data_IF_566336899782
#
_entry.id   IF_566336899782
#
_cell.length_a   1.000
_cell.length_b   1.000
_cell.length_c   1.000
_cell.angle_alpha   90.00
_cell.angle_beta   90.00
_cell.angle_gamma   90.00
#
_symmetry.space_group_name_H-M   'P 1'
#
loop_
_entity.id
_entity.type
_entity.pdbx_description
1 polymer ?
#
# COMPACT_ATOMS: atom_id res chain seq x y z
N UNK A 1 1.17 -19.47 3.45
CA UNK A 1 -0.20 -19.43 3.00
C UNK A 1 0.05 -19.44 1.62
N UNK A 2 -0.98 -20.43 0.73
CA UNK A 2 -0.47 -20.43 -0.79
C UNK A 2 -1.05 -19.27 -1.18
N UNK A 3 -0.96 -18.89 -1.79
CA UNK A 3 -0.57 -17.31 -3.06
C UNK A 3 -1.69 -16.79 -3.38
N UNK A 4 -2.53 -15.99 -2.41
CA UNK A 4 -4.20 -15.50 -3.02
C UNK A 4 -3.54 -14.91 -4.65
N UNK A 5 -4.12 -15.48 -5.81
CA UNK A 5 -3.65 -15.00 -7.03
C UNK A 5 -4.42 -13.43 -7.35
N UNK A 6 -6.14 -13.41 -6.86
CA UNK A 6 -6.56 -12.33 -6.96
C UNK A 6 -6.28 -11.03 -5.81
N UNK A 7 -5.24 -10.92 -4.97
CA UNK A 7 -4.67 -10.25 -4.66
C UNK A 7 -3.27 -9.45 -4.79
N UNK A 8 -2.52 -10.61 -5.74
CA UNK A 8 -1.62 -10.26 -6.74
C UNK A 8 -2.03 -9.47 -8.05
N UNK A 9 -3.74 -9.78 -8.26
CA UNK A 9 -4.34 -8.96 -9.25
C UNK A 9 -4.80 -7.48 -8.72
N UNK A 10 -5.08 -7.92 -7.72
CA UNK A 10 -5.59 -6.13 -7.27
C UNK A 10 -3.98 -5.24 -6.70
N UNK A 11 -2.89 -6.03 -6.40
CA UNK A 11 -2.05 -5.37 -6.41
C UNK A 11 -0.84 -4.98 -7.57
N UNK A 12 -1.38 -5.33 -8.73
CA UNK A 12 -1.13 -4.98 -10.34
C UNK A 12 -1.70 -4.05 -10.51
N UNK A 13 -3.04 -3.48 -10.41
CA UNK A 13 -4.55 -2.45 -10.30
C UNK A 13 -3.54 -1.56 -9.87
N UNK A 14 -3.26 -1.73 -8.43
CA UNK A 14 -2.97 -0.47 -7.78
C UNK A 14 -1.23 0.09 -8.55
N UNK A 15 -0.55 -0.20 -9.16
CA UNK A 15 1.00 -0.05 -9.13
C UNK A 15 0.53 0.19 -10.56
N UNK A 16 -0.56 -0.24 -11.30
CA UNK A 16 -0.71 0.59 -12.96
C UNK A 16 -1.38 2.07 -12.57
N UNK A 17 -2.13 1.91 -11.80
CA UNK A 17 -2.75 3.35 -10.89
C UNK A 17 -1.30 4.44 -10.75
N UNK A 18 -0.44 3.82 -10.01
CA UNK A 18 0.78 4.81 -9.35
C UNK A 18 1.35 5.57 -10.51
N UNK A 19 1.88 4.47 -11.88
CA UNK A 19 2.25 4.84 -12.90
C UNK A 19 1.58 6.09 -13.53
N UNK A 20 -0.05 5.85 -14.07
CA UNK A 20 -1.01 6.69 -14.19
C UNK A 20 -0.76 8.19 -13.58
N UNK A 21 -0.60 8.36 -12.47
CA UNK A 21 -0.49 9.63 -12.15
C UNK A 21 0.92 10.01 -12.26
N UNK A 22 1.92 9.42 -11.82
CA UNK A 22 3.33 10.01 -11.99
C UNK A 22 3.13 10.23 -13.60
N UNK A 23 2.61 9.56 -14.61
CA UNK A 23 2.87 10.26 -16.26
C UNK A 23 1.42 10.34 -16.74
N UNK A 24 1.87 12.18 -16.74
CA UNK A 24 0.37 12.44 -17.54
C UNK A 24 0.39 12.33 -18.68
N UNK A 25 -0.85 11.35 -18.99
CA UNK A 25 -1.65 11.11 -20.28
C UNK A 25 -2.77 12.62 -20.77
N UNK A 26 -3.86 12.22 -19.71
CA UNK A 26 -4.63 13.38 -19.56
C UNK A 26 -5.29 13.42 -18.21
N UNK A 27 -5.74 14.60 -17.86
CA UNK A 27 -6.60 15.01 -16.56
C UNK A 27 -7.01 13.92 -15.77
N UNK A 28 -7.89 13.35 -16.28
CA UNK A 28 -8.45 11.73 -15.93
C UNK A 28 -7.79 10.77 -15.42
N UNK A 29 -6.57 10.16 -15.85
CA UNK A 29 -5.47 9.97 -15.97
C UNK A 29 -5.01 10.31 -14.46
N UNK A 30 -4.55 11.17 -14.64
CA UNK A 30 -3.85 12.09 -13.89
C UNK A 30 -4.92 11.68 -12.27
N UNK A 31 -5.94 12.31 -11.87
CA UNK A 31 -6.84 12.70 -11.19
C UNK A 31 -7.64 10.46 -10.35
N UNK A 32 -7.36 9.81 -11.46
CA UNK A 32 -7.90 8.78 -10.82
C UNK A 32 -6.73 7.67 -10.50
N UNK A 33 -5.32 8.62 -10.70
CA UNK A 33 -3.88 7.28 -10.86
C UNK A 33 -3.32 7.47 -9.04
N UNK A 34 -4.11 8.07 -8.31
CA UNK A 34 -3.17 8.51 -6.89
C UNK A 34 -3.95 8.03 -6.00
N UNK A 35 -5.23 7.32 -6.22
CA UNK A 35 -5.64 6.29 -5.21
C UNK A 35 -5.27 4.59 -5.21
N UNK A 36 -4.34 4.74 -6.33
CA UNK A 36 -3.36 3.19 -6.27
C UNK A 36 -2.70 3.11 -5.04
N UNK A 37 -2.10 4.24 -4.39
CA UNK A 37 -1.41 3.81 -2.91
C UNK A 37 -2.59 3.78 -1.91
N UNK A 38 -3.42 4.25 -1.93
CA UNK A 38 -4.52 3.67 -0.56
C UNK A 38 -5.26 2.31 -0.75
N UNK A 39 -5.35 1.50 -2.18
CA UNK A 39 -5.16 0.52 -2.35
C UNK A 39 -4.11 -0.27 -1.77
N UNK A 40 -3.33 -0.03 -2.10
CA UNK A 40 -1.82 -0.99 -1.47
C UNK A 40 -2.10 -0.38 -0.27
N UNK A 41 -2.17 0.33 0.45
CA UNK A 41 -2.34 0.80 2.13
C UNK A 41 -3.68 -0.18 2.58
N UNK A 42 -4.52 -0.26 2.05
CA UNK A 42 -5.46 -1.64 2.08
C UNK A 42 -5.26 -2.70 2.27
N UNK A 43 -4.51 -3.62 1.34
CA UNK A 43 -3.81 -5.03 0.94
C UNK A 43 -2.81 -4.80 1.52
N UNK A 44 -1.58 -3.93 1.94
CA UNK A 44 -0.71 -4.19 2.84
C UNK A 44 -1.14 -4.28 4.35
N UNK A 45 -2.00 -3.60 4.86
CA UNK A 45 -2.84 -3.89 6.07
C UNK A 45 -3.73 -4.90 6.31
N UNK A 46 -4.04 -5.33 5.35
CA UNK A 46 -4.37 -7.01 4.88
C UNK A 46 -3.78 -8.29 5.46
N UNK A 47 -2.46 -7.95 4.29
CA UNK A 47 -1.84 -8.99 4.59
C UNK A 47 -0.98 -8.85 5.87
N UNK A 48 -0.34 -8.12 6.42
CA UNK A 48 0.58 -8.04 7.55
C UNK A 48 -0.21 -8.18 8.19
N UNK A 49 -1.62 -7.79 8.68
CA UNK A 49 -1.85 -8.21 10.16
C UNK A 49 -2.37 -9.98 9.86
N UNK A 50 -2.71 -10.02 8.70
CA UNK A 50 -3.28 -11.64 7.88
C UNK A 50 -1.79 -12.27 8.65
N UNK A 51 -0.92 -12.24 8.25
CA UNK A 51 0.47 -12.77 9.13
C UNK A 51 0.52 -13.19 10.56
N UNK A 52 0.10 -11.95 11.21
CA UNK A 52 -0.18 -12.09 12.54
C UNK A 52 -0.77 -12.86 13.41
N UNK A 53 -2.00 -12.69 12.69
CA UNK A 53 -3.44 -13.48 13.12
C UNK A 53 -3.05 -14.74 12.68
N UNK A 54 -2.37 -15.43 11.46
CA UNK A 54 -2.60 -16.70 11.52
C UNK A 54 -1.41 -16.81 12.55
N UNK A 55 -0.08 -16.35 12.67
CA UNK A 55 0.27 -16.97 13.54
C UNK A 55 -0.34 -17.12 15.67
N UNK A 56 -0.92 -15.98 15.56
CA UNK A 56 -1.68 -16.35 16.87
C UNK A 56 -2.60 -17.74 16.96
N UNK A 57 -3.18 -17.22 15.97
CA UNK A 57 -4.55 -18.74 15.53
C UNK A 57 -3.49 -20.29 15.77
N UNK A 58 -2.24 -20.00 15.44
CA UNK A 58 -1.77 -21.92 15.42
C UNK A 58 -0.74 -21.69 16.58
N UNK A 59 -0.13 -20.64 17.67
CA UNK A 59 0.32 -20.76 18.69
C UNK A 59 -0.15 -20.06 19.83
N UNK A 60 -0.85 -19.32 19.89
CA UNK A 60 -1.79 -18.09 20.67
C UNK A 60 -0.89 -17.37 21.20
N UNK A 61 0.02 -16.76 20.04
CA UNK A 61 0.90 -15.93 20.40
C UNK A 61 2.01 -15.25 19.66
N UNK A 62 2.01 -14.19 19.26
CA UNK A 62 2.96 -13.88 17.85
C UNK A 62 4.74 -13.47 18.71
N UNK A 63 5.46 -12.91 17.74
CA UNK A 63 7.03 -13.40 17.82
C UNK A 63 7.22 -11.74 16.72
N UNK A 64 7.39 -10.53 17.61
CA UNK A 64 7.60 -9.46 16.82
C UNK A 64 9.01 -9.18 16.25
N UNK A 65 9.97 -9.93 16.82
CA UNK A 65 11.48 -9.17 16.28
C UNK A 65 11.74 -10.27 15.23
N UNK A 66 11.05 -11.69 15.26
CA UNK A 66 10.97 -12.65 14.17
C UNK A 66 10.19 -12.34 12.81
N UNK A 67 8.75 -11.62 13.34
CA UNK A 67 8.16 -10.84 11.51
C UNK A 67 9.00 -9.24 11.07
N UNK A 68 8.96 -8.42 12.27
CA UNK A 68 9.83 -7.15 11.60
C UNK A 68 11.09 -7.47 10.59
N UNK A 69 12.25 -8.93 11.50
CA UNK A 69 13.47 -8.93 10.60
C UNK A 69 12.97 -9.90 9.64
N UNK A 70 11.58 -10.74 9.32
CA UNK A 70 11.54 -11.25 8.11
C UNK A 70 11.15 -10.30 7.03
N UNK A 71 10.14 -8.94 7.66
CA UNK A 71 9.70 -8.00 7.41
C UNK A 71 10.53 -7.08 6.34
N UNK A 72 11.89 -7.04 7.42
CA UNK A 72 12.63 -5.85 6.82
C UNK A 72 14.03 -6.54 5.44
N UNK A 73 14.28 -8.34 5.60
CA UNK A 73 14.86 -8.53 4.24
C UNK A 73 13.82 -8.68 3.03
N UNK A 74 12.80 -8.37 3.16
CA UNK A 74 11.98 -7.94 1.90
C UNK A 74 11.79 -6.35 1.39
N UNK A 75 11.87 -5.71 2.33
CA UNK A 75 12.02 -4.18 2.15
C UNK A 75 13.55 -3.54 2.09
N UNK A 76 14.50 -3.73 3.02
CA UNK A 76 14.93 -2.94 3.00
C UNK A 76 16.15 -3.00 2.04
N UNK A 77 16.70 -4.36 1.42
CA UNK A 77 17.95 -4.10 0.33
C UNK A 77 17.61 -4.00 -0.52
N UNK A 78 16.18 -3.56 -1.34
CA UNK A 78 15.70 -3.10 -2.06
C UNK A 78 15.86 -1.34 -2.50
N UNK A 79 15.18 -0.87 -1.05
CA UNK A 79 14.43 -0.03 -0.82
C UNK A 79 16.34 0.95 -0.49
N UNK A 80 17.50 0.45 0.30
CA UNK A 80 18.68 0.85 0.15
C UNK A 80 19.77 0.87 -0.94
N UNK A 81 19.60 -0.18 -2.06
CA UNK A 81 20.34 -0.10 -3.27
C UNK A 81 19.60 0.81 -4.03
N UNK A 82 18.59 0.96 -4.13
CA UNK A 82 17.98 1.97 -5.06
C UNK A 82 18.22 3.49 -4.84
N UNK A 83 17.78 3.93 -3.26
CA UNK A 83 18.44 5.30 -2.41
C UNK A 83 19.95 5.42 -3.20
N UNK A 84 21.29 4.57 -3.22
CA UNK A 84 22.47 4.63 -3.90
C UNK A 84 21.83 5.31 -4.83
N UNK A 85 20.82 4.74 -6.02
CA UNK A 85 21.15 5.01 -7.30
C UNK A 85 20.51 6.51 -7.43
N UNK A 86 19.61 6.95 -6.92
CA UNK A 86 19.11 8.33 -6.38
C UNK A 86 20.07 9.08 -6.21
N UNK A 87 21.01 8.90 -5.23
CA UNK A 87 21.78 9.79 -4.56
C UNK A 87 22.63 10.40 -5.74
N UNK A 88 23.25 9.46 -6.49
CA UNK A 88 24.13 9.68 -7.71
C UNK A 88 23.68 11.09 -8.44
N UNK A 89 22.94 11.32 -8.75
CA UNK A 89 22.62 12.30 -9.74
C UNK A 89 23.22 14.08 -8.81
N UNK A 90 22.20 13.97 -6.92
CA UNK A 90 22.57 14.74 -6.17
C UNK A 90 23.87 14.73 -5.73
N UNK A 91 24.82 14.14 -5.66
CA UNK A 91 26.22 13.97 -5.82
C UNK A 91 27.06 14.64 -7.18
N UNK A 92 26.30 14.69 -8.31
CA UNK A 92 27.10 15.08 -9.44
C UNK A 92 27.02 16.54 -9.48
N UNK A 93 24.78 17.18 -8.79
CA UNK A 93 25.20 18.64 -8.66
C UNK A 93 25.43 18.75 -7.72
N UNK A 94 26.56 18.24 -6.13
CA UNK A 94 26.93 19.02 -5.51
C UNK A 94 25.73 19.62 -4.10
N UNK A 95 24.77 19.10 -4.56
CA UNK A 95 23.30 19.61 -4.12
C UNK A 95 22.93 18.46 -2.47
N UNK A 96 24.36 17.57 -2.08
CA UNK A 96 24.05 16.94 -1.23
C UNK A 96 23.21 17.71 0.67
N UNK A 97 21.86 17.38 0.47
CA UNK A 97 21.15 17.59 2.34
C UNK A 97 21.49 16.20 2.81
N UNK A 98 22.09 16.57 4.05
CA UNK A 98 22.15 15.67 4.97
C UNK A 98 21.05 15.22 5.88
N UNK A 99 20.07 16.19 6.34
CA UNK A 99 19.19 16.16 7.49
C UNK A 99 17.96 15.57 6.34
N UNK A 100 17.50 16.20 5.17
CA UNK A 100 16.96 15.27 4.49
C UNK A 100 17.16 14.05 3.94
N UNK A 101 18.97 13.62 3.58
CA UNK A 101 18.54 12.29 3.31
C UNK A 101 18.48 10.93 4.73
N UNK A 102 19.19 12.08 5.87
CA UNK A 102 19.31 10.92 6.99
C UNK A 102 17.24 10.55 7.16
N UNK A 103 16.77 11.53 7.09
CA UNK A 103 15.19 11.31 7.00
C UNK A 103 14.88 9.97 6.25
N UNK A 104 15.35 10.26 4.83
CA UNK A 104 14.58 9.09 4.03
C UNK A 104 15.22 7.66 4.10
N UNK A 105 16.37 7.85 4.65
CA UNK A 105 17.22 6.50 5.60
C UNK A 105 16.61 5.82 6.61
N UNK A 106 16.01 6.59 6.92
CA UNK A 106 15.30 6.47 9.07
C UNK A 106 13.61 6.08 8.54
N UNK A 107 13.19 6.85 7.04
CA UNK A 107 11.95 6.12 6.89
C UNK A 107 11.08 7.13 7.61
N UNK A 108 11.42 8.71 7.86
CA UNK A 108 11.03 9.74 8.78
C UNK A 108 10.65 11.08 7.94
N UNK A 109 10.92 11.05 6.78
CA UNK A 109 10.69 11.73 5.46
C UNK A 109 9.24 12.38 5.11
N UNK A 110 8.65 11.68 5.34
CA UNK A 110 6.91 12.10 5.78
C UNK A 110 6.60 12.99 6.25
N UNK A 111 7.55 13.35 7.81
CA UNK A 111 7.54 14.18 8.97
C UNK A 111 8.53 15.42 8.67
N UNK A 112 9.50 15.07 8.20
CA UNK A 112 10.61 15.82 7.62
C UNK A 112 10.53 16.82 6.33
N UNK A 113 10.65 16.06 5.65
CA UNK A 113 10.34 16.78 4.64
C UNK A 113 9.02 16.83 3.85
N UNK A 114 7.95 16.26 4.04
CA UNK A 114 6.30 15.69 3.53
C UNK A 114 6.41 14.76 2.83
N UNK A 115 7.18 14.92 1.60
CA UNK A 115 7.47 13.79 0.72
C UNK A 115 9.05 13.58 0.78
N UNK A 116 9.41 12.56 -0.03
CA UNK A 116 10.61 11.67 -0.02
C UNK A 116 11.98 12.80 -0.51
N UNK A 117 13.26 12.73 0.08
CA UNK A 117 14.18 13.58 -1.01
C UNK A 117 14.54 12.90 -1.87
N UNK A 118 14.98 11.54 -1.58
CA UNK A 118 15.78 11.02 -2.99
C UNK A 118 14.41 10.48 -4.24
N UNK A 119 13.08 10.23 -3.58
CA UNK A 119 12.70 10.34 -5.10
C UNK A 119 10.86 10.32 -3.67
N UNK A 120 10.21 11.59 -4.95
CA UNK A 120 8.50 11.75 -4.21
C UNK A 120 8.31 10.50 -3.49
N UNK A 121 7.56 9.82 -4.09
CA UNK A 121 7.00 8.39 -3.95
C UNK A 121 7.13 7.65 -2.31
N UNK A 122 8.76 8.15 -1.63
CA UNK A 122 9.21 7.71 -0.82
C UNK A 122 8.20 7.59 0.41
N UNK A 123 7.50 8.82 0.59
CA UNK A 123 6.45 9.03 2.07
C UNK A 123 5.46 7.67 2.04
N UNK A 124 5.03 6.83 1.38
CA UNK A 124 4.39 5.76 1.60
C UNK A 124 4.56 4.79 2.49
N UNK A 125 6.14 4.23 1.75
CA UNK A 125 6.95 3.73 2.57
C UNK A 125 7.21 3.92 4.20
N UNK A 126 7.79 4.46 4.28
CA UNK A 126 7.22 5.40 5.37
C UNK A 126 6.40 5.10 6.12
N UNK A 127 5.21 5.47 6.09
CA UNK A 127 3.80 5.35 6.14
C UNK A 127 3.50 4.26 6.63
N UNK A 128 3.94 3.26 5.41
CA UNK A 128 3.88 1.60 6.20
C UNK A 128 5.01 1.16 7.14
N UNK A 129 6.17 1.28 7.04
CA UNK A 129 7.29 1.27 8.04
C UNK A 129 6.59 1.47 9.31
N UNK A 130 6.11 2.87 9.45
CA UNK A 130 5.70 3.28 11.11
C UNK A 130 4.39 1.93 11.39
N UNK A 131 4.01 1.95 10.40
CA UNK A 131 2.28 0.97 10.81
C UNK A 131 2.97 -0.39 11.15
N UNK A 132 3.85 -1.30 9.99
CA UNK A 132 4.31 -2.64 10.59
C UNK A 132 4.53 -2.44 12.01
N UNK A 133 6.10 -1.79 12.21
CA UNK A 133 6.86 -1.47 13.92
C UNK A 133 5.27 -1.09 14.75
N UNK A 134 4.83 0.41 14.65
CA UNK A 134 3.84 0.41 15.65
C UNK A 134 2.31 -0.50 15.97
N UNK A 135 2.21 -1.04 14.82
CA UNK A 135 0.90 -2.56 14.95
C UNK A 135 1.53 -3.70 15.16
N UNK A 136 2.47 -3.93 15.02
CA UNK A 136 3.07 -5.44 15.40
C UNK A 136 3.49 -5.42 16.82
N UNK A 137 4.14 -4.02 17.47
CA UNK A 137 4.58 -4.20 18.94
C UNK A 137 3.28 -3.91 19.80
N UNK A 138 2.50 -2.86 19.32
CA UNK A 138 0.91 -3.00 20.04
C UNK A 138 0.42 -3.84 20.18
N UNK A 139 -0.02 -4.89 19.22
CA UNK A 139 -0.49 -5.90 18.64
C UNK A 139 -0.19 -7.12 19.97
N UNK A 140 1.12 -6.95 20.14
CA UNK A 140 2.23 -8.06 21.17
C UNK A 140 1.99 -8.03 22.33
N UNK A 141 2.12 -6.25 22.69
CA UNK A 141 1.94 -5.46 24.04
C UNK A 141 0.32 -6.14 24.93
N UNK A 142 -0.63 -5.86 23.21
CA UNK A 142 -2.04 -5.95 23.61
C UNK A 142 -2.15 -7.38 23.55
N UNK A 143 -1.81 -8.83 23.27
CA UNK A 143 -2.08 -9.87 23.74
C UNK A 143 -1.27 -10.63 24.97
N UNK A 144 -0.05 -10.09 24.99
CA UNK A 144 0.84 -9.96 25.82
C UNK A 144 0.52 -10.38 27.66
N UNK A 145 -0.91 -8.74 27.80
CA UNK A 145 -0.64 -8.24 28.99
C UNK A 145 -2.61 -8.43 28.93
N UNK A 146 -3.18 -9.77 28.23
CA UNK A 146 -4.55 -9.50 28.01
C UNK A 146 -5.46 -8.67 27.50
N UNK A 147 -4.93 -7.43 27.40
CA UNK A 147 -6.01 -6.46 26.97
C UNK A 147 -6.52 -6.51 25.50
N UNK A 148 -6.04 -7.42 24.63
CA UNK A 148 -6.70 -7.62 23.21
C UNK A 148 -6.75 -9.15 23.05
N UNK A 149 -8.15 -9.70 23.02
CA UNK A 149 -8.81 -10.59 23.00
C UNK A 149 -9.35 -11.09 21.64
N UNK A 150 -8.41 -12.03 20.85
CA UNK A 150 -8.80 -11.93 19.20
C UNK A 150 -9.56 -13.83 19.43
N UNK A 151 -10.98 -13.31 19.59
CA UNK A 151 -12.15 -15.00 20.04
C UNK A 151 -13.10 -14.84 18.79
N UNK A 152 -13.07 -15.81 18.53
CA UNK A 152 -14.27 -16.46 17.71
C UNK A 152 -15.58 -16.05 18.26
N UNK A 153 -15.55 -15.97 19.80
CA UNK A 153 -16.96 -16.48 19.91
C UNK A 153 -17.50 -15.01 20.24
N UNK A 154 -18.71 -15.06 19.78
CA UNK A 154 -20.16 -13.80 19.34
C UNK A 154 -20.51 -13.27 21.02
N UNK A 155 -20.16 -14.05 22.25
CA UNK A 155 -20.74 -13.40 23.32
C UNK A 155 -19.68 -12.40 24.20
N UNK A 156 -18.29 -12.59 23.63
CA UNK A 156 -17.80 -11.50 24.29
C UNK A 156 -17.39 -10.62 23.62
N UNK A 157 -17.52 -9.38 24.62
CA UNK A 157 -17.58 -7.79 23.75
C UNK A 157 -16.10 -8.02 22.72
N UNK A 158 -16.22 -7.34 21.71
CA UNK A 158 -15.59 -7.44 20.57
C UNK A 158 -14.11 -5.68 20.95
N UNK A 159 -13.41 -5.80 22.07
CA UNK A 159 -13.11 -4.64 22.08
C UNK A 159 -11.77 -4.66 21.10
N UNK A 160 -11.10 -5.70 20.14
CA UNK A 160 -10.46 -5.70 19.12
C UNK A 160 -11.39 -4.27 17.84
N UNK A 161 -12.54 -4.89 17.84
CA UNK A 161 -13.19 -4.33 16.39
C UNK A 161 -13.11 -2.83 17.14
N UNK A 162 -13.93 -2.59 18.36
CA UNK A 162 -13.98 -1.18 18.95
C UNK A 162 -12.61 -0.41 18.86
N UNK A 163 -11.77 -0.89 19.29
CA UNK A 163 -10.66 -0.21 19.30
C UNK A 163 -9.96 0.28 17.87
N UNK A 164 -10.18 -1.03 16.85
CA UNK A 164 -9.91 0.03 15.55
C UNK A 164 -10.82 0.58 14.97
N UNK A 165 -11.84 0.93 15.15
CA UNK A 165 -13.07 1.55 14.34
C UNK A 165 -12.69 2.70 15.48
N UNK A 166 -12.47 2.89 16.42
CA UNK A 166 -12.17 4.37 17.67
C UNK A 166 -10.71 4.63 17.01
N UNK A 167 -9.50 3.92 16.53
CA UNK A 167 -8.84 4.43 15.85
C UNK A 167 -8.87 5.03 14.35
N UNK A 168 -10.10 4.51 13.55
CA UNK A 168 -10.52 4.96 12.33
C UNK A 168 -11.03 6.29 12.43
N UNK A 169 -12.12 6.70 13.14
CA UNK A 169 -12.44 8.10 14.10
C UNK A 169 -11.63 8.79 14.43
N UNK A 170 -10.85 8.43 15.29
CA UNK A 170 -9.83 9.53 15.65
C UNK A 170 -8.55 10.04 14.40
N UNK A 171 -8.27 9.18 13.67
CA UNK A 171 -7.41 9.57 12.23
C UNK A 171 -7.94 9.96 11.56
N UNK A 172 -9.24 9.86 11.25
CA UNK A 172 -10.27 10.70 10.43
C UNK A 172 -10.50 12.00 11.03
N UNK A 173 -10.51 12.59 12.90
CA UNK A 173 -10.76 13.87 13.23
C UNK A 173 -8.73 14.75 13.11
N UNK A 174 -8.38 13.62 13.78
CA UNK A 174 -6.76 14.80 13.50
C UNK A 174 -6.89 15.11 11.83
N UNK A 175 -7.06 14.70 10.76
CA UNK A 175 -7.00 14.97 9.65
C UNK A 175 -7.77 16.14 9.35
N UNK A 176 -9.12 15.90 9.96
CA UNK A 176 -10.14 16.77 9.82
C UNK A 176 -9.51 18.22 10.54
N UNK A 177 -8.71 18.46 11.75
CA UNK A 177 -8.51 19.30 12.06
C UNK A 177 -7.40 19.99 11.46
N UNK A 178 -6.00 18.99 11.05
CA UNK A 178 -5.03 19.13 9.98
C UNK A 178 -5.50 20.18 9.10
N UNK A 179 -6.65 20.01 8.16
CA UNK A 179 -7.00 21.03 6.65
C UNK A 179 -7.34 21.91 7.13
N UNK A 180 -8.40 22.22 8.64
CA UNK A 180 -8.77 23.07 8.88
C UNK A 180 -7.56 24.14 8.98
N UNK A 181 -6.57 23.50 10.14
CA UNK A 181 -5.58 24.70 10.75
C UNK A 181 -4.35 24.26 9.78
N UNK A 182 -4.44 23.71 8.81
CA UNK A 182 -3.56 23.98 7.64
C UNK A 182 -3.28 23.36 6.59
N UNK A 183 -4.12 24.24 5.48
CA UNK A 183 -5.54 23.99 4.51
C UNK A 183 -4.32 23.73 3.50
N UNK A 184 -2.92 24.79 3.32
CA UNK A 184 -2.07 24.63 2.14
C UNK A 184 -0.89 23.86 2.64
N UNK A 185 -0.92 23.46 3.36
CA UNK A 185 0.35 22.44 3.50
C UNK A 185 -0.42 20.98 3.37
N UNK A 186 0.07 21.14 1.90
CA UNK A 186 -0.13 19.49 0.94
C UNK A 186 0.27 18.54 1.68
N UNK A 187 1.66 18.64 1.57
CA UNK A 187 2.63 17.98 2.10
C UNK A 187 1.93 16.97 3.29
N UNK A 188 1.61 17.92 4.36
CA UNK A 188 1.59 17.22 5.54
C UNK A 188 0.18 16.63 5.90
N UNK A 189 -0.39 17.36 4.75
CA UNK A 189 -2.07 16.62 4.81
C UNK A 189 -2.37 15.31 3.99
N UNK A 190 -1.19 15.20 3.46
CA UNK A 190 -1.10 14.06 2.16
C UNK A 190 -0.16 12.86 2.68
N UNK A 191 1.37 13.33 3.84
CA UNK A 191 2.03 12.00 3.70
C UNK A 191 1.97 11.63 5.21
N UNK A 192 1.53 12.62 6.08
CA UNK A 192 1.89 12.14 7.72
C UNK A 192 1.14 11.21 7.64
N UNK A 193 1.87 10.04 8.45
CA UNK A 193 1.18 9.21 8.99
C UNK A 193 0.12 8.73 9.29
N UNK A 194 0.09 9.43 10.89
CA UNK A 194 -1.03 9.82 11.45
C UNK A 194 -2.18 9.98 11.06
N UNK A 195 -1.91 11.23 9.93
CA UNK A 195 -3.31 11.29 9.09
C UNK A 195 -3.93 10.10 7.73
N UNK A 196 -2.96 9.00 7.54
CA UNK A 196 -3.19 8.00 6.62
C UNK A 196 -3.25 6.74 7.26
N UNK A 197 -2.88 6.62 8.35
CA UNK A 197 -2.69 5.03 9.24
C UNK A 197 -3.87 4.55 8.77
N UNK A 198 -4.87 5.10 9.01
CA UNK A 198 -6.53 4.55 8.74
C UNK A 198 -6.89 3.73 7.46
N UNK A 199 -6.50 3.85 6.21
CA UNK A 199 -6.23 2.87 4.60
C UNK A 199 -6.04 1.49 5.63
N UNK A 200 -4.57 1.62 6.67
CA UNK A 200 -4.18 0.31 6.56
C UNK A 200 -4.54 -0.38 7.89
N UNK A 201 -4.93 0.46 8.69
CA UNK A 201 -6.05 -0.65 9.65
C UNK A 201 -7.41 -0.83 9.12
N UNK A 202 -7.72 -0.22 7.60
CA UNK A 202 -9.03 -0.62 7.74
C UNK A 202 -8.62 -2.23 6.48
N UNK A 203 -7.62 -1.98 6.06
CA UNK A 203 -7.06 -3.49 6.13
C UNK A 203 -6.89 -4.45 7.07
N UNK A 204 -6.40 -4.45 8.37
CA UNK A 204 -6.17 -4.84 9.67
C UNK A 204 -7.68 -5.38 9.70
N UNK A 205 -9.11 -4.12 10.11
CA UNK A 205 -9.94 -5.17 9.97
C UNK A 205 -10.37 -5.86 9.15
N UNK A 206 -10.53 -5.97 7.95
CA UNK A 206 -11.10 -7.14 7.18
C UNK A 206 -9.89 -8.42 7.45
N UNK A 207 -8.87 -7.78 8.17
CA UNK A 207 -8.22 -9.28 8.35
C UNK A 207 -8.60 -9.75 9.59
N UNK A 208 -9.10 -8.95 10.46
CA UNK A 208 -9.04 -9.85 11.78
C UNK A 208 -10.94 -9.92 11.28
N UNK A 209 -11.58 -9.68 10.43
CA UNK A 209 -12.79 -10.53 10.46
C UNK A 209 -13.03 -11.64 9.33
N UNK A 210 -11.82 -11.79 8.36
CA UNK A 210 -11.50 -12.96 7.54
C UNK A 210 -10.86 -14.16 8.62
N UNK A 211 -10.17 -13.82 9.61
CA UNK A 211 -9.70 -15.35 10.34
C UNK A 211 -10.23 -15.59 11.90
N UNK A 212 -11.29 -14.43 12.18
CA UNK A 212 -11.83 -14.48 13.73
C UNK A 212 -13.20 -14.75 13.63
N UNK A 213 -13.81 -13.94 12.18
CA UNK A 213 -15.46 -13.55 12.33
C UNK A 213 -16.14 -14.54 10.85
N UNK A 214 -15.61 -15.21 10.06
CA UNK A 214 -15.13 -15.30 8.25
C UNK A 214 -16.75 -15.79 8.01
N UNK A 215 -17.79 -17.04 8.77
CA UNK A 215 -18.64 -17.15 8.74
C UNK A 215 -19.36 -16.30 8.66
N UNK A 216 -19.99 -15.13 9.86
CA UNK A 216 -20.74 -14.26 9.78
C UNK A 216 -20.36 -13.40 8.68
N UNK A 217 -19.00 -12.64 8.92
CA UNK A 217 -18.65 -12.10 7.63
C UNK A 217 -19.22 -12.36 6.24
N UNK A 218 -19.07 -13.72 5.49
CA UNK A 218 -19.41 -14.19 4.61
C UNK A 218 -20.64 -14.73 4.39
N UNK A 219 -21.77 -14.65 5.41
CA UNK A 219 -23.03 -14.90 5.11
C UNK A 219 -23.99 -12.83 4.99
N UNK A 220 -23.21 -11.89 5.96
CA UNK A 220 -23.43 -10.86 5.78
C UNK A 220 -23.37 -9.69 4.40
N UNK A 221 -21.85 -10.26 4.11
CA UNK A 221 -21.41 -9.87 2.74
C UNK A 221 -22.30 -10.53 1.46
N UNK A 222 -22.92 -11.93 1.46
CA UNK A 222 -23.59 -12.33 0.53
C UNK A 222 -25.10 -12.26 0.68
N UNK A 223 -25.75 -11.69 1.76
CA UNK A 223 -26.39 -11.03 1.73
C UNK A 223 -26.96 -9.90 1.42
N UNK A 224 -26.01 -8.26 1.68
CA UNK A 224 -25.59 -7.16 1.00
C UNK A 224 -25.26 -7.45 -0.19
N UNK A 225 -24.69 -7.98 -0.69
CA UNK A 225 -23.46 -8.03 -1.80
C UNK A 225 -23.49 -7.16 -2.41
N UNK A 226 -25.05 -6.82 -3.38
CA UNK A 226 -25.18 -6.17 -4.46
C UNK A 226 -25.17 -4.78 -3.90
N UNK A 227 -25.60 -4.78 -2.49
CA UNK A 227 -25.73 -2.88 -1.95
C UNK A 227 -24.41 -2.81 -2.00
N UNK A 228 -23.17 -3.00 -1.02
CA UNK A 228 -21.83 -2.78 -0.85
C UNK A 228 -21.38 -2.66 -1.99
N UNK A 229 -21.23 -3.64 -3.17
CA UNK A 229 -20.71 -2.92 -4.29
C UNK A 229 -21.16 -1.64 -4.94
N UNK A 230 -22.94 -1.66 -4.76
CA UNK A 230 -22.88 -0.39 -4.98
C UNK A 230 -22.56 0.97 -4.37
N UNK A 231 -22.15 0.81 -2.84
CA UNK A 231 -21.52 1.22 -2.35
C UNK A 231 -19.85 1.85 -2.41
N UNK A 232 -19.14 0.46 -2.86
CA UNK A 232 -17.76 0.89 -3.32
C UNK A 232 -17.69 1.66 -4.38
N UNK A 233 -18.85 1.63 -5.48
CA UNK A 233 -18.85 1.94 -6.69
C UNK A 233 -19.35 3.72 -6.50
N UNK A 234 -19.65 4.27 -5.44
CA UNK A 234 -20.37 5.78 -5.62
C UNK A 234 -19.16 6.29 -4.46
N UNK A 235 -18.21 5.23 -3.46
CA UNK A 235 -17.00 5.52 -2.92
C UNK A 235 -15.97 6.10 -4.13
N UNK A 236 -16.15 5.18 -4.78
CA UNK A 236 -15.08 5.38 -5.96
C UNK A 236 -15.16 6.38 -7.03
N UNK A 237 -16.76 6.86 -7.44
CA UNK A 237 -16.65 7.67 -8.74
C UNK A 237 -16.42 8.59 -9.01
N UNK A 238 -16.35 9.63 -8.25
CA UNK A 238 -15.89 11.35 -7.92
C UNK A 238 -14.33 11.04 -7.52
N UNK A 239 -13.61 10.17 -7.78
CA UNK A 239 -12.53 10.34 -7.82
C UNK A 239 -11.51 10.94 -8.92
N UNK A 240 -12.27 10.80 -10.17
CA UNK A 240 -11.38 11.52 -11.61
C UNK A 240 -12.27 12.89 -11.70
N UNK A 241 -12.64 13.60 -10.72
CA UNK A 241 -13.14 14.37 -10.83
C UNK A 241 -12.85 15.93 -10.17
N UNK A 242 -11.75 15.28 -9.05
CA UNK A 242 -11.07 15.70 -7.61
C UNK A 242 -9.43 15.86 -8.28
N UNK A 243 -8.88 16.57 -7.94
CA UNK A 243 -7.53 16.86 -7.61
C UNK A 243 -7.20 16.56 -6.59
N UNK A 244 -6.82 15.61 -6.52
CA UNK A 244 -5.94 15.31 -4.73
C UNK A 244 -4.92 16.04 -3.60
N UNK A 245 -4.59 17.11 -4.77
CA UNK A 245 -3.78 17.88 -3.87
C UNK A 245 -4.42 19.02 -2.99
N UNK A 246 -5.90 19.70 -4.37
CA UNK A 246 -5.78 21.08 -4.02
C UNK A 246 -7.14 20.58 -2.78
N UNK A 247 -7.83 19.67 -2.90
CA UNK A 247 -9.55 19.68 -2.48
C UNK A 247 -9.35 19.16 -1.44
N UNK A 248 -9.98 20.17 -0.44
CA UNK A 248 -10.42 20.13 1.28
C UNK A 248 -11.10 18.73 0.92
N UNK A 249 -12.10 18.14 0.52
CA UNK A 249 -13.04 17.27 0.34
C UNK A 249 -12.20 15.55 0.27
N UNK A 250 -11.26 15.90 -0.93
CA UNK A 250 -10.16 14.74 -0.86
C UNK A 250 -9.47 14.30 0.51
N UNK A 251 -8.77 15.20 0.86
CA UNK A 251 -7.74 15.56 1.99
C UNK A 251 -8.87 15.19 2.93
N UNK A 252 -9.75 15.05 3.39
CA UNK A 252 -10.98 14.68 4.76
C UNK A 252 -11.74 13.66 4.51
N UNK A 253 -12.83 13.87 4.19
CA UNK A 253 -13.85 12.83 3.53
C UNK A 253 -13.28 11.44 2.74
N UNK A 254 -12.82 12.24 1.49
CA UNK A 254 -12.01 11.74 0.30
C UNK A 254 -11.42 10.30 0.50
N UNK A 255 -9.92 10.03 2.05
CA UNK A 255 -9.52 9.08 2.29
C UNK A 255 -10.76 8.39 2.61
N UNK A 256 -11.78 8.67 3.45
CA UNK A 256 -12.28 7.64 4.24
C UNK A 256 -13.55 6.90 3.42
N UNK A 257 -14.00 7.64 2.41
CA UNK A 257 -14.48 6.69 1.18
C UNK A 257 -13.41 5.60 -0.03
N UNK A 258 -12.18 5.88 0.12
CA UNK A 258 -11.71 5.13 -0.64
C UNK A 258 -11.40 3.57 0.17
N UNK A 259 -10.90 3.80 1.62
CA UNK A 259 -10.54 3.02 2.12
C UNK A 259 -11.55 1.70 2.39
N UNK A 260 -13.42 2.35 2.65
CA UNK A 260 -14.20 1.74 2.80
C UNK A 260 -14.80 0.80 1.45
N UNK A 261 -14.34 1.54 0.11
CA UNK A 261 -14.83 1.25 -1.09
C UNK A 261 -13.55 0.16 -1.17
N UNK A 262 -12.19 0.78 -0.90
CA UNK A 262 -10.90 -0.89 -1.46
C UNK A 262 -11.12 -1.81 -0.76
N UNK A 263 -11.77 -1.75 1.20
CA UNK A 263 -12.31 -2.85 1.93
C UNK A 263 -13.13 -3.72 0.99
N UNK A 264 -14.20 -3.18 0.93
CA UNK A 264 -15.77 -3.89 0.11
C UNK A 264 -14.74 -4.57 -0.94
N UNK A 265 -14.18 -4.02 -1.97
CA UNK A 265 -13.39 -4.83 -2.78
C UNK A 265 -12.50 -5.89 -2.44
N UNK A 266 -11.78 -5.78 -1.36
CA UNK A 266 -11.17 -6.66 -1.22
C UNK A 266 -12.02 -8.02 -0.49
N UNK A 267 -13.20 -7.41 0.32
CA UNK A 267 -13.76 -8.68 1.09
C UNK A 267 -14.28 -9.22 -0.30
N UNK A 268 -14.85 -8.56 -1.25
CA UNK A 268 -15.38 -9.43 -2.61
C UNK A 268 -14.36 -10.60 -3.18
N UNK A 269 -13.25 -9.90 -3.13
CA UNK A 269 -12.61 -10.54 -3.56
C UNK A 269 -11.89 -11.79 -3.47
N UNK A 270 -11.90 -11.77 -1.79
CA UNK A 270 -11.13 -13.09 -1.06
C UNK A 270 -12.50 -13.54 -0.28
N UNK A 271 -14.19 -13.33 -0.55
CA UNK A 271 -14.97 -14.17 -0.27
C UNK A 271 -15.74 -14.72 -1.55
N UNK A 272 -15.86 -14.02 -2.57
CA UNK A 272 -16.30 -14.89 -3.75
C UNK A 272 -15.69 -16.23 -3.89
N UNK A 273 -16.68 -16.85 -4.25
CA UNK A 273 -15.93 -18.56 -4.61
C UNK A 273 -15.84 -18.37 -5.97
N UNK A 274 -15.15 -19.02 -6.07
CA UNK A 274 -14.20 -19.16 -7.92
C UNK A 274 -14.00 -17.57 -8.77
N UNK A 275 -13.20 -16.95 -7.82
CA UNK A 275 -12.88 -15.45 -8.05
C UNK A 275 -12.13 -15.45 -9.28
N UNK A 276 -11.56 -15.95 -9.24
CA UNK A 276 -10.74 -16.46 -10.29
C UNK A 276 -10.83 -17.14 -11.81
N UNK A 277 -11.86 -17.67 -11.66
CA UNK A 277 -12.44 -17.98 -13.17
C UNK A 277 -13.79 -16.85 -13.49
N UNK A 278 -13.90 -16.29 -12.81
CA UNK A 278 -14.81 -15.34 -13.10
C UNK A 278 -13.66 -13.83 -14.07
N UNK A 279 -12.65 -13.84 -12.86
CA UNK A 279 -11.69 -12.87 -13.51
C UNK A 279 -11.32 -13.28 -15.05
N UNK A 280 -11.05 -14.49 -15.32
CA UNK A 280 -10.65 -15.05 -16.36
C UNK A 280 -11.49 -15.18 -17.57
N UNK A 281 -12.90 -15.48 -17.34
CA UNK A 281 -13.92 -15.10 -18.43
C UNK A 281 -14.23 -13.91 -18.48
N UNK A 282 -13.85 -12.72 -17.40
CA UNK A 282 -14.03 -11.63 -18.08
C UNK A 282 -13.02 -11.03 -18.96
N UNK A 283 -11.69 -10.85 -18.25
CA UNK A 283 -10.83 -10.12 -18.79
C UNK A 283 -9.70 -11.30 -19.54
N UNK A 284 -9.91 -12.31 -19.80
CA UNK A 284 -9.00 -13.39 -20.19
C UNK A 284 -7.32 -13.55 -18.96
N UNK A 285 -7.41 -15.35 -19.31
CA UNK A 285 -6.28 -15.82 -18.74
C UNK A 285 -4.84 -15.14 -18.36
N UNK A 286 -4.29 -14.78 -19.62
CA UNK A 286 -3.36 -14.13 -20.47
C UNK A 286 -3.32 -12.95 -19.56
N UNK A 287 -3.84 -11.82 -19.39
CA UNK A 287 -4.43 -10.71 -19.04
C UNK A 287 -4.17 -10.86 -17.18
N UNK A 288 -5.34 -11.52 -16.26
CA UNK A 288 -4.90 -11.59 -15.01
C UNK A 288 -3.46 -12.16 -14.94
N UNK A 289 -3.24 -13.38 -15.47
CA UNK A 289 -1.50 -13.84 -15.01
C UNK A 289 -0.67 -12.95 -15.18
N UNK A 290 -0.77 -11.97 -16.44
CA UNK A 290 0.34 -10.63 -16.65
C UNK A 290 0.19 -9.93 -15.41
N UNK A 291 -1.20 -9.01 -14.83
CA UNK A 291 -0.93 -8.45 -13.82
C UNK A 291 -1.43 -8.90 -12.30
N UNK A 292 -1.21 -10.16 -12.22
CA UNK A 292 -0.88 -10.91 -11.41
C UNK A 292 0.71 -10.95 -11.17
N UNK A 293 1.29 -11.12 -12.01
CA UNK A 293 2.92 -11.17 -12.25
C UNK A 293 3.62 -9.61 -11.73
N UNK A 294 2.66 -8.31 -12.67
CA UNK A 294 2.82 -7.01 -11.94
C UNK A 294 2.93 -6.94 -10.46
N UNK A 295 1.61 -7.42 -10.01
CA UNK A 295 1.10 -7.05 -8.80
C UNK A 295 1.71 -7.72 -7.40
N UNK A 296 2.58 -9.09 -7.74
CA UNK A 296 4.08 -9.59 -7.37
C UNK A 296 4.96 -8.94 -7.09
N UNK A 297 5.88 -8.17 -8.19
CA UNK A 297 6.58 -7.41 -8.11
C UNK A 297 6.59 -5.52 -8.36
N UNK A 298 5.17 -5.28 -7.69
CA UNK A 298 5.17 -4.11 -7.39
C UNK A 298 6.08 -3.33 -6.80
N UNK A 299 5.71 -3.86 -5.55
CA UNK A 299 7.23 -3.13 -4.67
C UNK A 299 8.15 -2.60 -5.28
N UNK A 300 8.96 -3.43 -6.37
CA UNK A 300 10.25 -3.03 -7.13
C UNK A 300 9.76 -2.24 -8.28
N UNK A 301 8.55 -2.29 -8.54
CA UNK A 301 7.92 -1.55 -10.01
C UNK A 301 8.04 -0.19 -9.36
N UNK A 302 7.55 0.09 -7.98
CA UNK A 302 6.89 1.12 -6.82
C UNK A 302 8.49 1.53 -7.08
N UNK A 303 9.24 1.30 -6.50
CA UNK A 303 10.98 1.67 -6.41
C UNK A 303 11.10 2.25 -7.45
N UNK A 304 11.26 1.74 -8.75
CA UNK A 304 11.63 1.95 -9.38
C UNK A 304 11.44 3.23 -10.67
N UNK A 305 9.93 3.08 -11.04
CA UNK A 305 9.53 4.38 -11.60
C UNK A 305 10.11 5.19 -11.77
N UNK A 306 10.17 6.13 -10.58
CA UNK A 306 10.51 7.22 -10.76
C UNK A 306 11.84 7.82 -10.99
N UNK A 307 13.07 6.93 -10.85
CA UNK A 307 14.16 7.05 -11.75
C UNK A 307 13.94 6.41 -13.53
N UNK A 308 12.99 5.99 -13.63
CA UNK A 308 13.06 5.54 -14.98
C UNK A 308 12.57 6.91 -15.46
N UNK A 309 11.65 7.45 -15.09
CA UNK A 309 10.63 8.79 -15.28
C UNK A 309 12.07 9.82 -15.48
N UNK A 310 12.87 10.42 -14.51
CA UNK A 310 14.13 10.77 -14.44
C UNK A 310 14.67 10.83 -15.74
N UNK A 311 15.11 9.29 -15.90
CA UNK A 311 16.12 9.31 -17.26
C UNK A 311 15.56 9.25 -18.51
N UNK A 312 14.08 8.88 -18.34
CA UNK A 312 13.29 9.37 -19.67
C UNK A 312 13.05 11.05 -20.36
N UNK A 313 12.84 11.84 -19.37
CA UNK A 313 13.04 13.20 -19.60
C UNK A 313 14.35 13.61 -19.51
N UNK A 314 15.08 13.10 -18.76
CA UNK A 314 16.54 13.96 -19.09
C UNK A 314 16.88 13.78 -20.86
N UNK A 315 16.81 12.14 -20.94
CA UNK A 315 17.09 12.06 -22.43
C UNK A 315 16.44 12.48 -23.50
N UNK A 316 15.14 12.75 -22.87
CA UNK A 316 14.32 13.21 -23.94
C UNK A 316 14.82 14.96 -23.86
N UNK A 317 14.81 15.67 -22.77
CA UNK A 317 15.46 16.80 -23.34
C UNK A 317 16.86 17.22 -23.55
N UNK A 318 17.84 16.33 -23.85
CA UNK A 318 19.29 16.16 -23.94
C UNK A 318 19.18 15.44 -25.57
N UNK A 319 18.34 15.00 -25.93
CA UNK A 319 18.66 14.89 -27.42
C UNK A 319 17.43 15.81 -27.84
N UNK A 320 16.35 16.32 -27.64
CA UNK A 320 15.46 17.36 -28.37
C UNK A 320 14.26 16.39 -28.76
N UNK A 321 14.23 15.84 -28.38
CA UNK A 321 13.31 14.20 -28.67
C UNK A 321 11.48 14.82 -28.28
N UNK A 322 10.65 15.28 -29.34
CA UNK A 322 9.40 15.66 -29.49
C UNK A 322 8.51 14.22 -28.81
N UNK A 323 8.23 13.48 -27.63
CA UNK A 323 8.03 12.14 -27.54
C UNK A 323 6.57 12.31 -26.37
N UNK A 324 5.18 12.49 -27.16
CA UNK A 324 3.94 12.79 -26.90
C UNK A 324 3.67 11.69 -25.51
N UNK A 325 2.76 12.06 -24.84
CA UNK A 325 2.59 12.05 -22.92
C UNK A 325 2.19 10.35 -23.06
N UNK A 326 1.56 9.88 -24.16
CA UNK A 326 1.12 8.51 -24.20
C UNK A 326 2.01 7.20 -24.40
N UNK A 327 3.03 7.69 -25.76
CA UNK A 327 4.13 7.22 -25.39
C UNK A 327 5.04 7.36 -24.63
N UNK A 328 5.23 8.76 -23.87
CA UNK A 328 6.34 8.67 -22.65
C UNK A 328 5.76 7.73 -21.31
N UNK A 329 4.43 7.41 -21.03
CA UNK A 329 4.15 6.50 -20.15
C UNK A 329 4.11 5.22 -20.39
N UNK A 330 3.59 4.37 -21.91
CA UNK A 330 4.12 3.31 -22.14
C UNK A 330 5.15 2.87 -21.82
N UNK A 331 6.54 3.75 -22.21
CA UNK A 331 8.27 3.21 -22.18
C UNK A 331 8.19 2.94 -20.53
N UNK A 332 7.69 4.43 -19.88
CA UNK A 332 7.86 4.11 -18.49
C UNK A 332 7.70 3.27 -18.17
N UNK A 333 6.26 2.67 -18.85
CA UNK A 333 5.47 1.84 -17.74
C UNK A 333 6.23 0.29 -18.23
N UNK A 334 6.62 -0.06 -19.14
CA UNK A 334 7.20 -1.38 -20.00
C UNK A 334 8.68 -1.33 -18.86
N UNK A 335 9.51 0.11 -19.28
CA UNK A 335 10.75 -0.31 -18.33
C UNK A 335 10.70 -0.82 -16.96
N UNK A 336 9.64 0.04 -16.54
CA UNK A 336 9.72 0.04 -14.88
C UNK A 336 8.93 -1.84 -14.46
N UNK A 337 8.32 -1.66 -15.35
CA UNK A 337 7.82 -3.60 -15.22
C UNK A 337 8.80 -4.62 -15.37
N UNK A 338 9.35 -4.54 -16.21
CA UNK A 338 10.78 -5.08 -16.52
C UNK A 338 12.02 -4.91 -15.86
N UNK A 339 12.36 -3.92 -15.53
CA UNK A 339 13.33 -3.16 -14.53
C UNK A 339 12.80 -4.06 -13.13
N UNK A 340 11.48 -3.34 -12.33
CA UNK A 340 11.08 -4.29 -11.37
C UNK A 340 10.87 -5.79 -10.90
N UNK A 341 10.36 -6.59 -12.06
CA UNK A 341 10.67 -8.14 -12.57
C UNK A 341 12.06 -8.42 -12.40
N UNK A 342 13.23 -8.21 -12.77
CA UNK A 342 14.69 -7.91 -12.55
C UNK A 342 15.27 -7.50 -11.25
N UNK A 343 14.74 -6.72 -11.02
CA UNK A 343 15.06 -6.89 -9.11
C UNK A 343 14.08 -7.52 -8.37
N UNK A 344 12.88 -7.79 -8.48
CA UNK A 344 12.25 -9.31 -7.39
C UNK A 344 12.65 -10.51 -7.61
N UNK A 345 13.02 -11.03 -9.41
CA UNK A 345 13.36 -12.19 -9.17
C UNK A 345 14.96 -12.29 -9.19
N UNK A 346 16.00 -11.08 -9.18
CA UNK A 346 17.33 -11.82 -8.56
C UNK A 346 17.55 -11.11 -7.16
N UNK A 347 17.51 -9.85 -6.83
CA UNK A 347 17.83 -9.22 -5.72
C UNK A 347 17.09 -9.50 -4.54
N UNK A 348 15.42 -9.24 -4.43
CA UNK A 348 14.37 -9.44 -3.48
C UNK A 348 14.73 -11.02 -3.26
N UNK A 349 14.65 -11.93 -4.14
CA UNK A 349 14.58 -12.95 -3.84
C UNK A 349 16.23 -14.14 -3.55
N UNK A 350 17.01 -13.20 -3.60
CA UNK A 350 18.43 -13.41 -2.81
C UNK A 350 18.66 -13.32 -1.82
N UNK A 351 17.77 -12.31 -1.03
CA UNK A 351 17.83 -11.78 0.28
C UNK A 351 16.63 -12.59 0.81
N UNK A 352 15.51 -12.91 0.49
CA UNK A 352 14.62 -13.82 0.93
C UNK A 352 14.92 -15.31 0.96
N UNK A 353 16.14 -15.91 0.05
CA UNK A 353 17.28 -16.95 0.55
C UNK A 353 17.70 -16.96 2.01
N UNK A 354 18.14 -15.51 2.01
CA UNK A 354 19.05 -15.27 2.74
C UNK A 354 18.40 -15.14 3.79
N UNK A 355 16.95 -14.34 3.97
CA UNK A 355 16.34 -14.59 5.26
C UNK A 355 15.66 -16.12 5.60
N UNK A 356 15.34 -16.99 4.83
CA UNK A 356 14.66 -17.86 5.02
C UNK A 356 15.75 -19.12 5.49
N UNK A 357 17.13 -19.03 5.53
CA UNK A 357 18.21 -19.57 6.62
C UNK A 357 18.17 -19.19 7.52
N UNK A 358 18.50 -17.94 7.65
CA UNK A 358 18.81 -17.12 9.38
C UNK A 358 16.90 -16.77 10.07
N UNK A 359 16.31 -17.06 9.33
CA UNK A 359 14.93 -16.52 9.88
C UNK A 359 13.55 -17.41 9.34
N UNK A 360 13.66 -19.10 9.48
CA UNK A 360 12.67 -19.28 8.69
C UNK A 360 11.73 -19.60 8.92
N UNK A 361 10.46 -19.37 8.75
CA UNK A 361 8.98 -19.40 8.54
C UNK A 361 8.18 -20.22 9.88
N UNK A 362 7.92 -19.53 10.96
CA UNK A 362 7.06 -20.11 11.65
C UNK A 362 6.00 -20.87 11.40
N UNK A 363 5.11 -20.06 10.42
CA UNK A 363 3.61 -20.52 9.85
C UNK A 363 4.01 -21.19 7.97
#
# INVERSE_FOLDING_TARGET
MNRLRELDFLRGIAIVLVLLRHRYICQFTENIGWIGVDLFFVLSGFLVSGLLFKEFKVYGNIQPKRFLIRRGFKIYPIYYIFNILYLIPILIDGNLKIIPLLSDLTFTQNYANGWGYLYFASWSLAVEEHFYFAFTILLWLGIKYNKIILNESFEKRNYFQILIIGMLIFCFYLRLISNIEFPEDVARNFTMTHLRIDSLLAGVYIAYLYYFRLNVTTQIFNKYKKLLLSIAFLCLVWTPFFDAASSFFVKTIGFTLLYISFGILLLYFILTPNINKQLNYLFGSSIINFLGKVGYCSYSIYIIHSIVIFYIDNVSLNYNLSINNFSKFLITAILSILIGMIMTYKIEAYFLKIRNTIMPSRI
#
